data_IF_470605096859
#
_entry.id   IF_470605096859
#
_cell.length_a   1.000
_cell.length_b   1.000
_cell.length_c   1.000
_cell.angle_alpha   90.00
_cell.angle_beta   90.00
_cell.angle_gamma   90.00
#
_symmetry.space_group_name_H-M   'P 1'
#
loop_
_entity.id
_entity.type
_entity.pdbx_description
1 polymer ?
#
# COMPACT_ATOMS: atom_id res chain seq x y z
N UNK A 1 10.18 3.52 -5.26
CA UNK A 1 12.08 4.53 -4.83
C UNK A 1 11.61 5.72 -5.72
N UNK A 2 11.65 6.73 -5.06
CA UNK A 2 12.07 8.25 -5.89
C UNK A 2 12.81 8.88 -4.92
N UNK A 3 13.62 9.33 -5.67
CA UNK A 3 14.24 11.14 -4.55
C UNK A 3 14.42 12.41 -5.61
N UNK A 4 14.01 13.25 -5.36
CA UNK A 4 13.54 14.78 -5.82
C UNK A 4 15.20 15.80 -5.47
N UNK A 5 15.23 16.57 -6.76
CA UNK A 5 16.11 17.62 -6.72
C UNK A 5 15.74 18.42 -7.09
N UNK A 6 15.75 20.14 -7.00
CA UNK A 6 15.20 21.29 -7.79
C UNK A 6 16.33 22.33 -7.43
N UNK A 7 16.81 23.03 -8.76
CA UNK A 7 17.77 24.12 -8.40
C UNK A 7 17.03 25.75 -8.16
N UNK A 8 17.55 26.40 -7.40
CA UNK A 8 16.98 27.90 -6.80
C UNK A 8 18.08 28.94 -7.65
N UNK A 9 17.64 30.35 -7.83
CA UNK A 9 18.05 31.29 -8.11
C UNK A 9 17.81 32.14 -7.17
N UNK A 10 18.83 33.44 -6.66
CA UNK A 10 18.43 33.96 -5.46
C UNK A 10 17.52 35.53 -5.88
N UNK A 11 17.59 36.32 -4.44
CA UNK A 11 17.11 37.33 -4.53
C UNK A 11 17.66 38.44 -3.41
N UNK A 12 17.66 39.79 -3.57
CA UNK A 12 18.51 40.79 -2.95
C UNK A 12 17.82 42.12 -2.52
N UNK A 13 18.46 42.36 -1.01
CA UNK A 13 18.00 43.50 -0.49
C UNK A 13 19.22 43.47 0.38
N UNK A 14 20.27 44.42 0.40
CA UNK A 14 20.34 45.63 1.12
C UNK A 14 20.11 46.12 2.77
N UNK A 15 21.38 46.93 3.05
CA UNK A 15 21.09 47.19 4.79
C UNK A 15 20.90 49.16 4.82
N UNK A 16 21.35 49.84 5.77
CA UNK A 16 22.43 49.75 6.53
C UNK A 16 22.13 49.10 7.71
N UNK A 17 23.17 49.35 9.09
CA UNK A 17 23.88 50.38 9.28
C UNK A 17 24.62 49.62 10.87
N UNK A 18 25.94 49.74 11.50
CA UNK A 18 26.20 49.79 12.90
C UNK A 18 27.47 49.20 13.07
N UNK A 19 28.69 49.76 13.02
CA UNK A 19 30.21 49.27 13.18
C UNK A 19 30.65 49.27 14.51
N UNK A 20 31.60 48.36 15.17
CA UNK A 20 32.31 48.12 15.84
C UNK A 20 33.57 46.99 15.68
N UNK A 21 35.17 47.56 15.86
CA UNK A 21 35.92 46.67 15.91
C UNK A 21 36.55 46.27 16.75
N UNK A 22 37.25 45.16 16.38
CA UNK A 22 38.81 44.37 16.34
C UNK A 22 39.11 43.33 16.36
N UNK A 23 39.96 43.02 15.36
CA UNK A 23 40.88 41.37 15.37
C UNK A 23 40.98 40.18 16.15
N UNK A 24 41.59 39.05 16.22
CA UNK A 24 42.30 38.45 14.98
C UNK A 24 42.01 36.95 14.51
N UNK A 25 42.29 36.67 13.90
CA UNK A 25 42.54 34.76 12.93
C UNK A 25 41.75 33.30 12.81
N UNK A 26 42.10 33.24 11.17
CA UNK A 26 41.84 32.03 10.94
C UNK A 26 40.60 31.26 11.95
N UNK A 27 39.70 30.70 10.90
CA UNK A 27 39.92 29.17 10.79
C UNK A 27 38.31 29.14 9.62
N UNK A 28 38.63 27.88 8.51
CA UNK A 28 37.44 27.33 7.79
C UNK A 28 35.93 27.86 7.61
N UNK A 29 36.00 27.38 6.35
CA UNK A 29 34.42 27.53 5.30
C UNK A 29 33.31 26.90 6.18
N UNK A 30 32.28 28.10 6.70
CA UNK A 30 31.13 27.86 7.08
C UNK A 30 30.36 27.02 6.28
N UNK A 31 30.40 25.76 6.15
CA UNK A 31 29.42 25.09 5.54
C UNK A 31 27.60 25.11 6.17
N UNK A 32 27.09 26.34 6.03
CA UNK A 32 25.56 26.42 6.70
C UNK A 32 24.96 25.62 6.14
N UNK A 33 24.32 24.69 7.12
CA UNK A 33 23.08 23.38 6.93
C UNK A 33 22.18 24.81 6.71
N UNK A 34 21.20 24.48 5.91
CA UNK A 34 19.83 25.27 5.19
C UNK A 34 18.83 24.17 5.99
N UNK A 35 18.53 24.84 7.21
CA UNK A 35 17.06 24.54 7.25
C UNK A 35 15.74 25.52 6.78
N UNK A 36 15.36 24.56 5.73
CA UNK A 36 14.29 25.59 5.20
C UNK A 36 13.10 24.80 5.75
N UNK A 37 12.39 26.11 5.84
CA UNK A 37 10.68 26.27 6.23
C UNK A 37 9.69 25.49 5.26
N UNK A 38 9.39 24.77 5.38
CA UNK A 38 8.28 23.79 4.45
C UNK A 38 7.00 24.84 4.77
N UNK A 39 6.37 24.97 3.29
CA UNK A 39 4.73 25.72 3.09
C UNK A 39 4.03 24.86 2.73
N UNK A 40 3.00 25.16 2.91
CA UNK A 40 1.75 24.63 3.48
C UNK A 40 0.83 23.99 1.63
N UNK A 41 1.29 22.69 1.70
CA UNK A 41 1.03 21.77 0.20
C UNK A 41 0.57 20.44 1.38
N UNK A 42 -0.65 19.80 0.04
CA UNK A 42 -1.54 18.75 1.01
C UNK A 42 -1.11 17.09 0.45
N UNK A 43 -1.55 16.75 1.80
CA UNK A 43 -1.93 15.28 1.71
C UNK A 43 -0.73 14.52 1.49
N UNK A 44 0.54 13.72 2.15
CA UNK A 44 1.06 12.50 2.07
C UNK A 44 1.76 12.11 3.22
N UNK A 45 1.92 11.09 4.05
CA UNK A 45 2.31 10.80 5.43
C UNK A 45 3.03 9.38 5.45
N UNK A 46 3.85 9.16 6.49
CA UNK A 46 4.99 8.44 6.19
C UNK A 46 5.46 8.04 7.67
N UNK A 47 6.23 7.09 8.27
CA UNK A 47 7.13 6.33 9.61
C UNK A 47 8.22 6.39 9.74
N UNK A 48 8.60 7.62 10.65
CA UNK A 48 10.09 8.28 11.30
C UNK A 48 11.36 7.59 11.69
N UNK A 49 12.54 7.82 11.65
CA UNK A 49 13.80 7.28 12.11
C UNK A 49 14.76 8.33 12.63
N UNK A 50 14.22 8.46 13.40
CA UNK A 50 15.06 9.96 14.01
C UNK A 50 16.87 9.63 14.76
N UNK A 51 17.70 10.15 13.78
CA UNK A 51 18.68 10.23 13.99
C UNK A 51 19.31 11.02 15.21
N UNK A 52 19.30 10.50 16.72
CA UNK A 52 19.99 11.71 17.45
C UNK A 52 20.59 11.63 17.78
N UNK A 53 21.64 12.46 18.31
CA UNK A 53 22.78 12.52 18.74
C UNK A 53 22.69 12.96 20.32
N UNK A 54 23.60 11.97 21.13
CA UNK A 54 23.57 12.49 22.45
C UNK A 54 24.77 13.17 22.41
N UNK A 55 24.39 14.23 22.92
CA UNK A 55 25.53 15.73 23.16
C UNK A 55 26.78 14.67 24.74
N UNK A 56 28.01 14.63 24.65
CA UNK A 56 28.35 14.61 25.68
C UNK A 56 28.08 15.89 26.53
N UNK A 57 28.55 15.61 28.13
CA UNK A 57 28.59 16.75 28.73
C UNK A 57 29.47 18.28 28.36
N UNK A 58 30.64 17.54 27.72
CA UNK A 58 31.50 18.20 26.99
C UNK A 58 31.58 19.23 25.50
N UNK A 59 30.44 19.64 25.40
CA UNK A 59 29.74 20.58 24.23
C UNK A 59 30.45 20.70 22.81
N UNK A 60 31.52 19.30 22.31
CA UNK A 60 31.90 19.70 21.34
C UNK A 60 31.58 18.03 20.29
N UNK A 61 31.19 18.46 18.97
CA UNK A 61 31.19 17.50 18.03
C UNK A 61 32.18 17.10 17.37
N UNK A 62 32.58 15.74 17.80
CA UNK A 62 33.89 15.06 17.51
C UNK A 62 33.86 14.33 16.52
N UNK A 63 34.90 15.07 14.89
CA UNK A 63 34.50 13.97 13.75
C UNK A 63 35.53 12.39 14.02
N UNK A 64 36.36 12.55 14.94
CA UNK A 64 37.51 11.20 15.51
C UNK A 64 36.87 10.51 15.37
N UNK A 65 35.73 9.93 16.09
CA UNK A 65 34.73 9.07 16.63
C UNK A 65 34.07 8.67 15.53
N UNK A 66 33.38 7.68 15.32
CA UNK A 66 32.01 7.86 14.76
C UNK A 66 30.75 7.20 15.82
N UNK A 67 30.05 8.06 16.07
CA UNK A 67 28.92 7.66 16.77
C UNK A 67 28.35 7.04 16.17
N UNK A 68 28.61 5.89 15.91
CA UNK A 68 27.91 4.53 15.33
C UNK A 68 26.44 3.97 15.93
N UNK A 69 25.57 5.10 16.38
CA UNK A 69 24.72 4.81 17.55
C UNK A 69 23.54 4.88 16.36
N UNK A 70 23.01 4.21 15.52
CA UNK A 70 21.64 4.51 14.96
C UNK A 70 20.86 3.71 16.06
N UNK A 71 19.52 4.44 16.52
CA UNK A 71 18.27 3.60 16.75
C UNK A 71 17.38 3.71 15.91
N UNK A 72 17.22 2.04 15.31
CA UNK A 72 15.73 1.30 14.23
C UNK A 72 14.74 1.33 15.66
N UNK A 73 13.88 1.78 15.28
CA UNK A 73 12.28 1.28 16.20
C UNK A 73 11.50 0.54 14.67
N UNK A 74 11.20 -0.67 15.47
CA UNK A 74 10.85 -1.53 14.29
C UNK A 74 9.08 -1.49 14.94
N UNK A 75 8.31 -1.71 14.41
CA UNK A 75 6.95 -1.75 14.66
C UNK A 75 6.40 -3.02 14.29
N UNK A 76 5.55 -4.13 15.35
CA UNK A 76 4.99 -5.53 14.94
C UNK A 76 3.91 -5.13 14.37
N UNK A 77 2.97 -4.26 14.86
CA UNK A 77 1.43 -4.15 14.63
C UNK A 77 1.65 -2.57 13.79
N UNK A 78 0.61 -2.75 13.20
CA UNK A 78 0.36 -1.62 12.21
C UNK A 78 0.18 -0.39 13.03
N UNK A 79 1.00 0.73 12.57
CA UNK A 79 0.88 1.89 13.18
C UNK A 79 0.49 2.88 11.99
N UNK A 80 -0.51 3.71 12.13
CA UNK A 80 -1.29 4.69 11.17
C UNK A 80 -0.82 5.76 11.87
N UNK A 81 -0.58 6.64 10.69
CA UNK A 81 -0.46 7.97 11.15
C UNK A 81 -0.32 8.78 10.49
N UNK A 82 -0.69 10.01 10.37
CA UNK A 82 -1.28 10.80 9.51
C UNK A 82 0.77 12.09 9.52
N UNK A 83 0.31 12.42 11.08
CA UNK A 83 1.67 13.39 11.80
C UNK A 83 2.00 12.62 12.81
N UNK A 84 3.43 12.23 12.35
CA UNK A 84 4.57 11.66 13.19
C UNK A 84 5.48 12.29 13.99
N UNK A 85 5.69 12.48 15.39
CA UNK A 85 5.86 13.42 16.30
C UNK A 85 6.92 12.92 16.77
N UNK A 86 8.63 13.73 17.05
CA UNK A 86 9.40 12.84 18.05
C UNK A 86 9.46 14.29 19.32
N UNK A 87 8.91 13.42 20.50
CA UNK A 87 9.39 14.37 21.68
C UNK A 87 10.67 13.80 22.30
N UNK A 88 10.71 14.88 23.20
CA UNK A 88 12.20 14.16 23.79
C UNK A 88 11.35 14.74 25.50
N UNK A 89 10.74 14.16 26.59
CA UNK A 89 10.43 14.89 27.37
C UNK A 89 11.30 14.77 28.70
N UNK A 90 11.01 15.75 29.55
CA UNK A 90 11.80 16.51 30.21
C UNK A 90 12.07 18.39 30.59
N UNK A 91 12.04 18.71 31.29
CA UNK A 91 12.20 20.26 31.55
C UNK A 91 13.92 19.77 30.93
N UNK A 92 14.56 21.41 30.41
CA UNK A 92 15.74 21.67 29.89
C UNK A 92 16.42 21.16 29.33
N UNK A 93 15.90 20.09 28.30
CA UNK A 93 16.66 19.42 27.56
C UNK A 93 16.42 19.80 25.87
N UNK A 94 17.82 19.47 25.32
CA UNK A 94 17.89 19.93 23.68
C UNK A 94 17.58 18.86 22.99
N UNK A 95 16.45 18.93 21.84
CA UNK A 95 16.21 17.83 20.66
C UNK A 95 17.38 17.96 19.68
N UNK A 96 18.06 17.24 19.54
CA UNK A 96 18.93 17.35 17.99
C UNK A 96 18.94 16.05 17.52
N UNK A 97 18.47 16.07 16.11
CA UNK A 97 18.01 15.60 15.09
C UNK A 97 18.47 15.98 13.58
N UNK A 98 19.88 14.95 13.16
CA UNK A 98 20.50 15.17 11.81
C UNK A 98 19.63 14.93 10.32
N UNK A 99 18.96 13.31 10.82
CA UNK A 99 17.97 13.18 9.86
C UNK A 99 16.66 12.02 10.22
N UNK A 100 15.97 12.57 9.25
CA UNK A 100 14.46 11.49 9.98
C UNK A 100 14.34 10.82 9.10
N UNK A 101 14.39 9.91 8.83
CA UNK A 101 14.22 8.65 7.50
C UNK A 101 12.43 8.43 7.81
N UNK A 102 11.75 7.68 6.63
CA UNK A 102 10.57 7.89 6.78
C UNK A 102 9.44 6.26 6.35
N UNK A 103 9.97 5.03 6.74
CA UNK A 103 9.32 3.88 5.73
C UNK A 103 7.91 3.41 6.43
N UNK A 104 7.23 3.60 5.01
CA UNK A 104 6.41 2.71 5.51
C UNK A 104 5.48 2.59 3.69
N UNK A 105 3.89 1.89 3.71
CA UNK A 105 2.94 2.26 2.63
C UNK A 105 2.23 3.44 3.56
N UNK A 106 1.05 3.49 2.15
CA UNK A 106 0.08 4.22 2.75
C UNK A 106 -0.97 3.43 3.27
N UNK A 107 -2.06 4.07 3.95
CA UNK A 107 -2.71 3.62 4.46
C UNK A 107 -4.12 3.48 3.37
N UNK A 108 -4.98 2.18 3.55
CA UNK A 108 -5.67 1.64 2.30
C UNK A 108 -7.02 2.66 2.76
N UNK A 109 -7.50 3.68 1.79
CA UNK A 109 -8.25 4.54 1.22
C UNK A 109 -9.68 4.01 1.68
N UNK A 110 -10.27 2.74 1.68
CA UNK A 110 -11.20 2.28 1.77
C UNK A 110 -11.94 1.85 0.50
N UNK A 111 -11.53 2.44 -0.69
CA UNK A 111 -11.74 2.36 -2.15
C UNK A 111 -11.57 0.95 -2.70
N UNK A 112 -12.84 -0.16 -3.44
CA UNK A 112 -12.37 -0.80 -4.33
C UNK A 112 -11.08 -0.72 -5.00
N UNK A 113 -10.47 -1.38 -5.61
CA UNK A 113 -8.70 -0.94 -6.49
C UNK A 113 -9.70 -2.12 -7.77
N UNK A 114 -9.85 -3.19 -7.71
CA UNK A 114 -10.76 -3.60 -8.64
C UNK A 114 -11.20 -3.33 -9.61
N UNK A 115 -11.82 -1.70 -9.42
CA UNK A 115 -12.45 -1.38 -10.64
C UNK A 115 -11.33 -0.29 -11.64
N UNK A 116 -10.11 -0.07 -10.99
CA UNK A 116 -9.25 0.08 -11.85
C UNK A 116 -7.93 -0.98 -12.16
N UNK A 117 -8.32 -2.44 -12.02
CA UNK A 117 -7.80 -4.24 -12.37
C UNK A 117 -8.68 -4.06 -13.88
N UNK A 118 -8.16 -5.05 -14.60
CA UNK A 118 -8.19 -5.86 -15.91
C UNK A 118 -8.51 -7.47 -15.21
N UNK A 119 -9.86 -8.25 -15.65
CA UNK A 119 -10.65 -8.95 -15.34
C UNK A 119 -10.31 -10.15 -16.47
N UNK A 120 -9.79 -11.50 -15.89
CA UNK A 120 -10.02 -12.47 -17.17
C UNK A 120 -10.50 -14.19 -16.30
N UNK A 121 -10.82 -14.69 -17.38
CA UNK A 121 -11.12 -15.93 -16.71
C UNK A 121 -11.21 -17.20 -17.81
N UNK A 122 -10.87 -18.09 -17.16
CA UNK A 122 -10.61 -19.56 -18.17
C UNK A 122 -11.44 -19.88 -19.17
N UNK A 123 -12.65 -19.67 -19.41
CA UNK A 123 -13.32 -19.62 -20.52
C UNK A 123 -14.25 -18.47 -20.31
N UNK A 124 -15.40 -18.69 -21.53
CA UNK A 124 -16.75 -18.22 -21.89
C UNK A 124 -18.02 -18.43 -21.88
N UNK A 125 -18.79 -19.03 -21.13
CA UNK A 125 -19.65 -19.79 -21.32
C UNK A 125 -21.04 -18.55 -22.70
N UNK A 126 -21.35 -17.22 -22.81
CA UNK A 126 -21.63 -16.58 -23.62
C UNK A 126 -21.78 -14.89 -23.66
N UNK A 127 -21.51 -14.39 -24.30
CA UNK A 127 -21.30 -12.87 -24.55
C UNK A 127 -21.69 -12.12 -22.95
N UNK A 128 -22.37 -12.41 -22.09
CA UNK A 128 -23.18 -12.16 -20.73
C UNK A 128 -22.42 -12.42 -19.84
N UNK A 129 -21.71 -13.24 -19.75
CA UNK A 129 -20.95 -13.86 -18.72
C UNK A 129 -19.10 -13.32 -18.81
N UNK A 130 -19.44 -12.40 -18.89
CA UNK A 130 -17.61 -11.69 -19.21
C UNK A 130 -17.02 -11.73 -18.29
N UNK A 131 -15.29 -11.69 -18.27
CA UNK A 131 -15.13 -11.53 -16.64
C UNK A 131 -15.06 -10.36 -15.90
N UNK A 132 -15.11 -9.03 -17.08
CA UNK A 132 -15.00 -8.03 -16.72
C UNK A 132 -16.26 -7.58 -15.59
N UNK A 133 -17.23 -8.35 -15.61
CA UNK A 133 -18.62 -7.64 -15.17
C UNK A 133 -18.40 -8.17 -13.64
N UNK A 134 -17.55 -8.95 -12.57
CA UNK A 134 -17.09 -9.14 -11.80
C UNK A 134 -16.57 -7.95 -10.84
N UNK A 135 -15.64 -6.77 -12.17
CA UNK A 135 -15.17 -5.70 -11.31
C UNK A 135 -16.11 -4.72 -11.37
N UNK A 136 -17.10 -4.66 -12.41
CA UNK A 136 -17.92 -3.51 -12.92
C UNK A 136 -18.46 -2.51 -11.74
N UNK A 137 -18.64 -3.13 -10.66
CA UNK A 137 -18.65 -2.01 -9.74
C UNK A 137 -20.46 -2.42 -9.14
N UNK A 138 -21.21 -3.33 -9.60
CA UNK A 138 -22.34 -4.24 -9.61
C UNK A 138 -22.43 -5.14 -9.11
N UNK A 139 -23.06 -5.44 -7.61
CA UNK A 139 -23.31 -6.38 -7.44
C UNK A 139 -24.85 -7.19 -7.19
N UNK A 140 -25.33 -7.04 -8.74
CA UNK A 140 -26.62 -7.50 -8.78
C UNK A 140 -26.18 -8.67 -9.16
N UNK A 141 -27.01 -10.01 -7.93
CA UNK A 141 -27.13 -11.18 -8.24
C UNK A 141 -27.48 -12.07 -9.18
N UNK A 142 -28.29 -11.41 -9.64
CA UNK A 142 -29.31 -12.31 -10.85
C UNK A 142 -28.73 -12.19 -11.96
N UNK A 143 -28.78 -13.33 -12.75
CA UNK A 143 -28.24 -13.48 -13.75
C UNK A 143 -28.37 -12.69 -15.11
N UNK A 144 -29.63 -12.46 -15.39
CA UNK A 144 -30.63 -12.00 -16.33
C UNK A 144 -30.18 -10.45 -16.42
N UNK A 145 -29.27 -10.02 -15.06
CA UNK A 145 -29.33 -8.61 -15.33
C UNK A 145 -27.77 -7.91 -15.42
N UNK A 146 -27.01 -9.67 -16.38
CA UNK A 146 -25.76 -8.94 -16.69
C UNK A 146 -24.23 -8.59 -15.88
N UNK A 147 -24.66 -8.44 -14.28
CA UNK A 147 -23.45 -7.91 -13.73
C UNK A 147 -22.66 -9.39 -12.99
N UNK A 148 -23.17 -10.51 -14.28
CA UNK A 148 -22.06 -11.83 -13.51
C UNK A 148 -21.10 -12.49 -14.57
N UNK A 149 -20.13 -12.85 -14.16
CA UNK A 149 -19.71 -13.61 -15.18
C UNK A 149 -19.60 -15.12 -15.09
N UNK A 150 -19.51 -15.77 -16.00
CA UNK A 150 -19.45 -17.02 -16.25
C UNK A 150 -18.68 -17.88 -17.14
N UNK A 151 -18.15 -19.19 -16.79
CA UNK A 151 -17.31 -19.69 -17.36
C UNK A 151 -18.03 -20.99 -17.88
N UNK A 152 -16.90 -21.40 -19.04
CA UNK A 152 -17.64 -22.92 -19.64
C UNK A 152 -17.82 -24.08 -18.54
N UNK A 153 -18.46 -25.10 -18.49
CA UNK A 153 -17.95 -26.39 -17.60
C UNK A 153 -16.97 -26.83 -18.30
N UNK A 154 -16.04 -26.15 -17.02
CA UNK A 154 -14.61 -27.20 -17.64
C UNK A 154 -13.75 -27.64 -16.14
N UNK A 155 -12.89 -28.26 -16.34
CA UNK A 155 -11.87 -28.89 -15.39
C UNK A 155 -11.18 -27.58 -14.74
N UNK A 156 -11.23 -27.58 -13.46
CA UNK A 156 -10.40 -26.34 -12.71
C UNK A 156 -11.02 -24.84 -13.16
N UNK A 157 -12.27 -24.48 -13.28
CA UNK A 157 -12.52 -23.11 -13.62
C UNK A 157 -11.49 -21.83 -12.66
N UNK A 158 -10.87 -20.49 -13.72
CA UNK A 158 -10.54 -19.73 -12.46
C UNK A 158 -10.98 -18.41 -13.26
N UNK A 159 -11.45 -16.99 -12.66
CA UNK A 159 -11.06 -16.11 -12.73
C UNK A 159 -9.83 -15.17 -11.83
N UNK A 160 -9.91 -14.27 -12.81
CA UNK A 160 -8.28 -13.66 -12.46
C UNK A 160 -8.75 -11.79 -12.29
N UNK A 161 -7.95 -11.16 -11.38
CA UNK A 161 -7.97 -9.64 -12.05
C UNK A 161 -6.05 -9.40 -11.60
N UNK A 162 -5.94 -8.75 -12.52
CA UNK A 162 -4.78 -8.09 -12.58
C UNK A 162 -4.82 -6.21 -12.04
N UNK A 163 -4.24 -6.20 -11.39
CA UNK A 163 -4.35 -5.05 -10.26
C UNK A 163 -3.06 -4.34 -10.68
N UNK A 164 -2.74 -4.38 -11.93
CA UNK A 164 -1.20 -3.49 -12.84
C UNK A 164 0.20 -3.84 -12.11
N UNK A 165 0.03 -3.31 -10.63
CA UNK A 165 0.98 -3.43 -9.57
C UNK A 165 0.65 -4.09 -8.32
N UNK A 166 1.69 -4.63 -7.49
CA UNK A 166 1.27 -5.23 -6.40
C UNK A 166 1.01 -4.42 -5.27
N UNK A 167 0.25 -4.98 -5.27
CA UNK A 167 -1.17 -4.20 -3.55
C UNK A 167 -0.55 -4.83 -2.41
N UNK A 168 -0.64 -4.34 -1.54
CA UNK A 168 -0.71 -4.55 0.48
C UNK A 168 -2.48 -5.12 0.20
N UNK A 169 -3.05 -6.38 -0.04
CA UNK A 169 -4.64 -6.62 0.16
C UNK A 169 -4.67 -7.37 1.49
N UNK A 170 -5.61 -6.48 2.38
CA UNK A 170 -6.30 -6.86 3.24
C UNK A 170 -7.20 -7.42 3.29
N UNK A 171 -8.61 -7.17 2.20
CA UNK A 171 -9.53 -8.24 2.46
C UNK A 171 -10.03 -7.98 1.19
N UNK A 172 -11.02 -9.10 0.67
CA UNK A 172 -11.42 -9.72 -0.58
C UNK A 172 -12.70 -9.51 -0.22
N UNK A 173 -13.94 -9.12 -0.85
CA UNK A 173 -15.29 -9.81 -1.38
C UNK A 173 -15.57 -9.94 -2.28
N UNK A 174 -16.33 -11.08 -2.28
CA UNK A 174 -17.28 -11.81 -3.34
C UNK A 174 -18.72 -11.81 -3.21
N UNK A 175 -19.35 -11.19 -4.29
CA UNK A 175 -20.60 -11.96 -4.24
C UNK A 175 -21.18 -12.83 -4.71
N UNK A 176 -21.92 -14.06 -4.90
CA UNK A 176 -22.51 -14.83 -5.05
C UNK A 176 -23.83 -14.58 -6.02
N UNK A 177 -23.76 -15.10 -7.20
CA UNK A 177 -25.44 -15.28 -7.56
C UNK A 177 -26.94 -15.80 -6.84
N UNK A 178 -28.01 -15.21 -7.44
CA UNK A 178 -28.88 -15.61 -6.80
C UNK A 178 -29.77 -16.61 -7.35
N UNK A 179 -29.44 -16.68 -8.60
CA UNK A 179 -30.93 -17.42 -9.27
C UNK A 179 -30.72 -18.99 -9.12
N UNK A 180 -29.28 -20.02 -9.66
CA UNK A 180 -28.78 -21.26 -9.91
C UNK A 180 -27.43 -21.53 -9.68
N UNK A 181 -27.06 -22.41 -9.16
CA UNK A 181 -26.26 -23.00 -8.43
C UNK A 181 -25.22 -21.83 -7.61
N UNK A 182 -26.17 -21.48 -6.67
CA UNK A 182 -25.43 -20.60 -5.52
C UNK A 182 -23.90 -21.52 -5.00
N UNK A 183 -24.42 -23.11 -5.15
CA UNK A 183 -23.44 -24.07 -4.34
C UNK A 183 -22.22 -24.33 -5.21
N UNK A 184 -22.23 -24.05 -6.21
CA UNK A 184 -21.29 -23.85 -7.39
C UNK A 184 -20.12 -23.37 -7.01
N UNK A 185 -19.99 -22.28 -6.55
CA UNK A 185 -18.59 -21.50 -5.68
C UNK A 185 -18.11 -22.17 -4.46
N UNK A 186 -18.75 -23.71 -3.59
CA UNK A 186 -18.32 -23.75 -3.01
C UNK A 186 -16.87 -24.57 -2.88
N UNK A 187 -16.06 -24.55 -2.00
CA UNK A 187 -14.72 -24.75 -2.13
C UNK A 187 -13.71 -24.29 -3.29
N UNK A 188 -14.25 -23.20 -3.77
CA UNK A 188 -13.40 -22.11 -4.29
C UNK A 188 -12.12 -21.35 -3.42
N UNK A 189 -11.49 -21.38 -4.37
CA UNK A 189 -9.68 -20.40 -3.67
C UNK A 189 -9.81 -19.03 -4.16
N UNK A 190 -9.65 -17.97 -3.07
CA UNK A 190 -8.82 -16.91 -2.83
C UNK A 190 -7.38 -17.03 -3.19
N UNK A 191 -6.83 -16.25 -4.25
CA UNK A 191 -5.19 -16.55 -4.59
C UNK A 191 -4.68 -15.26 -4.99
N UNK A 192 -3.47 -14.84 -3.88
CA UNK A 192 -3.00 -13.25 -4.09
C UNK A 192 -1.66 -13.87 -4.29
N UNK A 193 -0.78 -13.30 -5.53
CA UNK A 193 0.41 -12.79 -5.25
C UNK A 193 0.66 -12.30 -6.75
N UNK A 194 1.83 -12.20 -7.23
CA UNK A 194 2.73 -11.66 -8.36
C UNK A 194 2.85 -12.84 -9.78
N UNK A 195 3.17 -13.95 -8.90
CA UNK A 195 3.33 -15.16 -9.91
C UNK A 195 2.05 -15.19 -11.01
N UNK A 196 2.23 -15.81 -12.27
CA UNK A 196 1.00 -15.95 -13.83
C UNK A 196 1.78 -17.57 -13.87
N UNK A 197 2.45 -18.56 -13.04
CA UNK A 197 2.15 -19.96 -13.26
C UNK A 197 0.93 -20.48 -12.87
N UNK A 198 0.51 -21.35 -13.67
CA UNK A 198 -0.54 -21.82 -13.30
C UNK A 198 -1.98 -20.99 -13.68
N UNK A 199 -1.76 -19.84 -14.36
CA UNK A 199 -2.74 -18.83 -14.67
C UNK A 199 -2.74 -17.78 -13.56
N UNK A 200 -1.58 -17.55 -12.59
CA UNK A 200 -1.58 -17.26 -11.00
C UNK A 200 -2.56 -18.43 -10.15
N UNK A 201 -2.92 -19.01 -10.52
CA UNK A 201 -3.82 -20.36 -9.33
C UNK A 201 -3.04 -20.84 -8.64
N UNK A 202 -1.63 -20.77 -9.09
CA UNK A 202 -0.54 -21.34 -8.14
C UNK A 202 0.46 -20.38 -6.57
N UNK A 203 -0.69 -19.02 -6.77
CA UNK A 203 -0.23 -18.23 -5.64
C UNK A 203 -0.30 -18.20 -4.24
N UNK A 204 0.20 -17.91 -2.81
CA UNK A 204 -0.61 -18.60 -1.78
C UNK A 204 -1.93 -18.03 -1.81
N UNK A 205 -2.29 -18.88 -0.76
CA UNK A 205 -4.16 -18.84 -0.94
C UNK A 205 -4.42 -17.96 0.24
N UNK A 206 -5.08 -16.85 0.06
CA UNK A 206 -6.20 -16.14 1.46
C UNK A 206 -6.96 -17.06 2.09
N UNK A 207 -7.92 -17.34 1.14
CA UNK A 207 -9.27 -17.84 1.63
C UNK A 207 -9.52 -19.29 1.09
N UNK A 208 -10.37 -20.25 1.55
CA UNK A 208 -11.39 -21.00 0.95
C UNK A 208 -13.06 -21.09 1.17
N UNK A 209 -13.41 -20.43 -0.22
CA UNK A 209 -14.77 -20.05 -0.30
C UNK A 209 -15.75 -21.38 0.46
N UNK A 210 -15.66 -21.69 1.71
CA UNK A 210 -16.92 -22.89 1.97
C UNK A 210 -18.24 -22.69 1.48
N UNK A 211 -19.00 -21.43 1.74
CA UNK A 211 -20.00 -21.24 0.97
C UNK A 211 -20.66 -19.97 0.92
N UNK A 212 -21.66 -19.40 0.12
CA UNK A 212 -21.38 -17.87 0.12
C UNK A 212 -23.20 -18.31 -0.42
N UNK A 213 -24.12 -18.19 1.01
CA UNK A 213 -25.52 -17.95 0.56
C UNK A 213 -25.85 -16.84 -0.63
N UNK A 214 -26.83 -17.86 -1.21
CA UNK A 214 -27.68 -17.33 -2.82
C UNK A 214 -27.97 -15.68 -2.59
N UNK A 215 -27.18 -14.97 -3.64
CA UNK A 215 -27.21 -13.29 -3.68
C UNK A 215 -26.57 -12.85 -2.36
N UNK A 216 -26.11 -13.33 -1.90
CA UNK A 216 -25.15 -12.72 -0.24
C UNK A 216 -23.52 -12.16 -0.82
N UNK A 217 -22.45 -11.10 -0.38
CA UNK A 217 -21.73 -10.91 -0.39
C UNK A 217 -21.04 -11.35 0.67
N UNK A 218 -19.65 -12.36 0.84
CA UNK A 218 -19.13 -12.79 1.97
C UNK A 218 -17.58 -11.77 1.98
N UNK A 219 -17.38 -11.64 3.21
CA UNK A 219 -15.80 -10.54 3.27
C UNK A 219 -14.81 -11.41 3.60
N UNK A 220 -13.63 -11.63 2.58
CA UNK A 220 -12.49 -12.70 3.38
C UNK A 220 -11.18 -12.00 3.69
N UNK A 221 -10.36 -12.14 4.79
CA UNK A 221 -9.47 -11.25 5.47
C UNK A 221 -8.38 -12.07 5.03
N UNK A 222 -7.69 -11.00 4.33
CA UNK A 222 -5.92 -11.79 3.42
C UNK A 222 -5.22 -11.16 4.43
N UNK A 223 -5.38 -10.35 5.51
CA UNK A 223 -4.37 -9.99 6.56
C UNK A 223 -2.89 -9.05 6.12
N UNK A 224 -3.22 -8.66 5.01
CA UNK A 224 -2.17 -7.51 3.99
C UNK A 224 -0.65 -8.90 3.23
N UNK A 225 -1.16 -9.49 2.79
CA UNK A 225 -0.69 -10.39 1.97
C UNK A 225 0.07 -9.78 0.26
N UNK A 226 0.67 -9.90 -0.28
CA UNK A 226 1.37 -9.19 -0.89
C UNK A 226 0.97 -9.58 -2.51
N UNK A 227 0.42 -8.77 -3.78
CA UNK A 227 0.20 -9.40 -4.85
C UNK A 227 -0.35 -8.59 -5.90
N UNK A 228 0.28 -8.75 -7.12
CA UNK A 228 -0.35 -8.10 -8.36
C UNK A 228 -1.72 -8.87 -8.61
N UNK A 229 -1.94 -9.92 -8.55
CA UNK A 229 -2.64 -10.97 -8.96
C UNK A 229 -3.81 -11.57 -8.09
N UNK A 230 -5.21 -10.94 -8.12
CA UNK A 230 -6.26 -11.99 -7.07
C UNK A 230 -6.81 -12.94 -7.88
N UNK A 231 -6.71 -14.29 -7.70
CA UNK A 231 -7.11 -15.27 -8.51
C UNK A 231 -8.51 -15.74 -7.66
N UNK A 232 -9.73 -16.40 -8.32
CA UNK A 232 -10.55 -17.23 -7.53
C UNK A 232 -10.82 -18.25 -8.34
N UNK A 233 -10.44 -19.41 -7.98
CA UNK A 233 -9.79 -20.79 -8.51
C UNK A 233 -11.18 -21.58 -8.36
N UNK A 234 -11.30 -22.80 -8.75
CA UNK A 234 -12.13 -24.06 -7.86
C UNK A 234 -11.12 -25.10 -8.55
N UNK A 235 -10.44 -26.14 -7.69
CA UNK A 235 -9.60 -26.93 -8.00
C UNK A 235 -10.47 -28.31 -7.37
N UNK A 236 -10.01 -28.94 -8.81
CA UNK A 236 -9.95 -30.74 -8.41
C UNK A 236 -11.32 -31.41 -8.89
N UNK A 237 -12.33 -29.98 -9.54
CA UNK A 237 -13.55 -30.96 -10.84
C UNK A 237 -13.71 -30.00 -11.81
N UNK A 238 -14.94 -30.66 -12.20
CA UNK A 238 -15.22 -29.92 -13.75
C UNK A 238 -16.86 -29.29 -13.08
N UNK A 239 -16.32 -27.66 -12.72
CA UNK A 239 -17.86 -26.56 -12.75
C UNK A 239 -17.94 -25.58 -13.83
N UNK A 240 -19.09 -25.23 -13.17
CA UNK A 240 -18.90 -23.48 -14.00
C UNK A 240 -19.25 -22.24 -12.99
N UNK A 241 -17.54 -21.63 -13.26
CA UNK A 241 -17.41 -20.43 -12.43
C UNK A 241 -18.16 -19.47 -12.54
N UNK A 242 -18.94 -19.20 -11.57
CA UNK A 242 -20.30 -18.10 -11.63
C UNK A 242 -20.04 -16.69 -10.48
N UNK A 243 -19.70 -15.71 -10.70
CA UNK A 243 -19.26 -14.43 -9.46
C UNK A 243 -20.28 -13.29 -9.94
N UNK A 244 -20.60 -13.08 -9.08
CA UNK A 244 -21.25 -11.67 -9.59
C UNK A 244 -20.84 -10.16 -9.10
N UNK A 245 -19.32 -10.17 -8.51
CA UNK A 245 -18.50 -8.69 -8.04
C UNK A 245 -17.41 -9.72 -7.42
N UNK A 246 -16.79 -9.14 -7.46
CA UNK A 246 -15.18 -8.92 -6.43
C UNK A 246 -14.77 -8.05 -6.32
N UNK A 247 -14.70 -7.21 -4.69
CA UNK A 247 -13.98 -5.94 -4.22
C UNK A 247 -12.47 -6.68 -3.76
N UNK A 248 -12.01 -5.93 -4.18
CA UNK A 248 -10.37 -5.64 -3.51
C UNK A 248 -10.12 -4.25 -2.70
N UNK A 249 -10.12 -4.92 -1.06
CA UNK A 249 -9.12 -3.92 0.03
C UNK A 249 -8.21 -3.53 -0.15
N UNK A 250 -7.17 -3.12 -0.34
CA UNK A 250 -5.64 -2.64 0.36
C UNK A 250 -5.13 -1.12 -0.14
N UNK A 251 -3.59 -1.55 0.03
CA UNK A 251 -2.44 -0.31 -0.22
C UNK A 251 -1.90 -0.52 -1.69
N UNK A 252 -1.82 0.55 -2.10
CA UNK A 252 -0.58 0.46 -3.06
C UNK A 252 0.75 0.51 -2.69
N UNK A 253 1.89 -0.32 -2.85
CA UNK A 253 2.80 -0.08 -2.66
C UNK A 253 3.77 0.81 -3.50
N UNK A 254 4.59 1.93 -2.93
CA UNK A 254 5.67 2.98 -3.81
C UNK A 254 6.98 2.82 -4.07
#
# INVERSE_FOLDING_TARGET
>A
MQRYSFDDQPLVESGPAGILHRHLHHHHQQRRLLCRKARRGRNSHWRLFARQWCRKPSGWCDFSHPCRWFFTMTFTEPVEGLYVSVVLPGSKMNLTLCEVEVYGYRAPTGANLALQGKASQSSVYNFQGLAYNAIDGNRDSAWSHGSCTHTQYNLNPWWRLDLVETHKIFSVKVTNNIDNGPYRLNGAEIRIGDSLENNGNSNPRCALISSIPAGFTETFECNGMDGRYVNIFLPGRNEYLLICEVEVYGSKLD
#
